data_IF_150376833086
#
_entry.id   IF_150376833086
#
_cell.length_a   1.000
_cell.length_b   1.000
_cell.length_c   1.000
_cell.angle_alpha   90.00
_cell.angle_beta   90.00
_cell.angle_gamma   90.00
#
_symmetry.space_group_name_H-M   'P 1'
#
loop_
_entity.id
_entity.type
_entity.pdbx_description
1 polymer ?
#
# COMPACT_ATOMS: atom_id res chain seq x y z
N UNK A 1 -15.54 -3.49 11.82
CA UNK A 1 -14.30 -3.75 10.90
C UNK A 1 -14.33 -2.29 10.03
N UNK A 2 -13.21 -1.85 10.07
CA UNK A 2 -13.02 -0.47 9.39
C UNK A 2 -12.01 -1.21 8.17
N UNK A 3 -12.57 -0.24 6.85
CA UNK A 3 -11.74 -0.21 5.83
C UNK A 3 -10.10 1.09 5.85
N UNK A 4 -9.33 1.33 5.64
CA UNK A 4 -8.25 2.23 5.18
C UNK A 4 -8.26 2.22 3.62
N UNK A 5 -8.32 3.51 3.18
CA UNK A 5 -8.22 3.16 1.68
C UNK A 5 -6.89 3.69 1.58
N UNK A 6 -6.06 4.19 0.44
CA UNK A 6 -5.11 4.84 0.01
C UNK A 6 -4.98 5.01 -1.88
N UNK A 7 -4.00 5.74 -2.12
CA UNK A 7 -3.82 5.64 -3.44
C UNK A 7 -2.39 6.66 -3.60
N UNK A 8 -1.99 6.75 -4.63
CA UNK A 8 -0.79 7.60 -5.46
C UNK A 8 0.08 8.07 -4.03
N UNK A 9 0.75 7.01 -3.34
CA UNK A 9 1.70 7.35 -2.50
C UNK A 9 2.71 7.55 -2.99
N UNK A 10 3.27 7.39 -4.16
CA UNK A 10 4.44 7.93 -4.99
C UNK A 10 5.63 7.92 -3.85
N UNK A 11 6.33 7.11 -3.39
CA UNK A 11 7.79 7.05 -2.66
C UNK A 11 7.64 7.70 -1.63
N UNK A 12 6.23 8.31 -0.99
CA UNK A 12 6.04 9.54 -0.01
C UNK A 12 6.60 8.83 1.40
N UNK A 13 7.51 8.57 1.78
CA UNK A 13 7.77 7.83 3.23
C UNK A 13 6.92 7.75 4.43
N UNK A 14 7.07 9.05 4.21
CA UNK A 14 7.03 10.13 6.02
C UNK A 14 5.08 10.22 6.03
N UNK A 15 4.40 10.01 4.71
CA UNK A 15 2.71 10.27 4.62
C UNK A 15 2.61 8.61 4.78
N UNK A 16 3.18 7.22 3.86
CA UNK A 16 3.03 6.21 4.47
C UNK A 16 2.88 6.37 5.66
N UNK A 17 4.11 6.34 6.57
CA UNK A 17 4.21 6.22 7.74
C UNK A 17 3.05 7.02 8.63
N UNK A 18 2.72 8.29 8.38
CA UNK A 18 1.63 8.86 8.55
C UNK A 18 0.21 7.63 9.05
N UNK A 19 -0.28 7.49 7.78
CA UNK A 19 -1.46 7.26 7.46
C UNK A 19 -1.74 5.47 8.12
N UNK A 20 -0.19 4.71 7.90
CA UNK A 20 0.01 3.53 9.01
C UNK A 20 -0.79 3.93 10.24
N UNK A 21 -0.31 4.91 10.59
CA UNK A 21 -0.24 5.03 12.19
C UNK A 21 -1.49 5.55 12.58
N UNK A 22 -2.31 6.26 11.61
CA UNK A 22 -3.84 6.50 11.97
C UNK A 22 -4.49 5.39 11.64
N UNK A 23 -4.63 4.19 10.73
CA UNK A 23 -4.59 2.95 10.66
C UNK A 23 -4.93 2.36 11.74
N UNK A 24 -3.83 2.19 12.67
CA UNK A 24 -3.34 1.14 13.68
C UNK A 24 -4.13 1.87 14.83
N UNK A 25 -4.99 3.29 14.80
CA UNK A 25 -4.88 4.16 16.15
C UNK A 25 -6.83 3.81 15.62
N UNK A 26 -7.29 3.79 14.76
CA UNK A 26 -8.49 3.90 14.40
C UNK A 26 -9.07 2.43 14.32
N UNK A 27 -7.98 1.44 14.45
CA UNK A 27 -8.42 -0.14 14.50
C UNK A 27 -9.02 -0.26 13.06
N UNK A 28 -7.97 -0.21 12.57
CA UNK A 28 -8.39 -0.67 10.72
C UNK A 28 -8.17 -2.01 10.64
N UNK A 29 -8.99 -2.94 10.19
CA UNK A 29 -8.43 -4.19 10.00
C UNK A 29 -7.72 -4.68 8.15
N UNK A 30 -7.97 -3.54 7.25
CA UNK A 30 -8.12 -4.22 5.74
C UNK A 30 -7.59 -2.58 5.00
N UNK A 31 -6.36 -2.83 4.38
CA UNK A 31 -5.91 -1.32 3.52
C UNK A 31 -6.46 -1.80 2.46
N UNK A 32 -6.90 -1.35 1.15
CA UNK A 32 -6.91 -0.97 -0.24
C UNK A 32 -6.13 -0.18 -0.07
N UNK A 33 -4.96 -0.20 -1.21
CA UNK A 33 -4.61 1.22 -2.57
C UNK A 33 -4.83 1.12 -3.88
N UNK A 34 -5.43 1.95 -3.99
CA UNK A 34 -5.65 2.05 -5.50
C UNK A 34 -4.46 1.95 -6.28
N UNK A 35 -3.11 2.17 -5.96
CA UNK A 35 -2.42 2.27 -7.35
C UNK A 35 -1.14 2.92 -6.86
N UNK A 36 -0.23 3.35 -7.94
CA UNK A 36 1.12 4.52 -7.45
C UNK A 36 1.42 4.35 -6.56
N UNK A 37 2.00 3.03 -6.12
CA UNK A 37 3.09 2.87 -5.07
C UNK A 37 4.65 3.36 -5.83
N UNK A 38 4.90 3.45 -6.47
CA UNK A 38 6.17 3.65 -7.23
C UNK A 38 7.63 3.21 -6.74
N UNK A 39 7.84 2.28 -5.46
CA UNK A 39 9.17 1.02 -5.84
C UNK A 39 8.47 0.38 -4.45
N UNK A 40 9.17 -0.86 -4.62
CA UNK A 40 8.99 -2.02 -4.19
C UNK A 40 9.88 -1.17 -2.42
N UNK A 41 10.38 -0.24 -2.13
CA UNK A 41 10.46 0.54 -1.24
C UNK A 41 9.67 0.78 -0.60
N UNK A 42 8.38 1.73 -1.27
CA UNK A 42 7.53 2.00 -0.92
C UNK A 42 6.74 1.00 -0.25
N UNK A 43 6.22 0.09 -1.52
CA UNK A 43 5.74 -0.94 -0.96
C UNK A 43 5.45 -1.92 0.20
N UNK A 44 7.90 -2.15 0.54
CA UNK A 44 7.57 -2.68 1.88
C UNK A 44 7.50 -1.57 2.80
N UNK A 45 7.40 -0.23 3.07
CA UNK A 45 6.79 0.18 4.10
C UNK A 45 5.37 0.22 4.41
N UNK A 46 4.45 0.02 3.43
CA UNK A 46 3.01 0.40 3.18
C UNK A 46 2.69 -1.32 3.70
N UNK A 47 3.53 -2.07 3.54
CA UNK A 47 3.09 -3.90 4.28
C UNK A 47 3.79 -3.70 5.85
N UNK A 48 3.68 -2.82 6.86
CA UNK A 48 4.46 -2.57 7.99
C UNK A 48 2.76 -2.20 8.51
N UNK A 49 1.79 -2.38 8.05
CA UNK A 49 0.53 -2.17 8.31
C UNK A 49 0.11 -3.90 9.10
N UNK A 50 -0.21 -3.93 9.75
CA UNK A 50 -0.34 -5.28 10.93
C UNK A 50 -1.85 -5.77 10.20
N UNK A 51 -3.17 -5.52 9.33
CA UNK A 51 -3.53 -5.87 9.18
C UNK A 51 -3.81 -6.53 7.57
N UNK A 52 -5.12 -7.07 6.74
CA UNK A 52 -4.78 -7.25 5.61
C UNK A 52 -4.83 -5.65 4.93
N UNK A 53 -3.80 -6.33 3.07
CA UNK A 53 -3.34 -5.35 2.23
C UNK A 53 -4.19 -5.97 1.07
N UNK A 54 -4.81 -4.83 0.55
CA UNK A 54 -5.29 -5.24 -0.80
C UNK A 54 -4.72 -3.79 -1.95
N UNK A 55 -4.88 -4.33 -3.49
CA UNK A 55 -4.31 -2.98 -4.23
C UNK A 55 -4.51 -3.92 -5.71
N UNK A 56 -3.93 -2.60 -6.22
CA UNK A 56 -4.30 -2.51 -7.65
C UNK A 56 -2.82 -2.07 -8.35
N UNK A 57 -1.91 -2.26 -9.35
CA UNK A 57 -1.28 -1.44 -10.12
C UNK A 57 -1.58 -0.45 -10.67
N UNK A 58 -1.04 0.90 -10.52
CA UNK A 58 -1.34 1.65 -10.98
C UNK A 58 -0.64 2.23 -12.64
N UNK A 59 -0.89 3.35 -13.10
CA UNK A 59 0.21 3.54 -14.36
C UNK A 59 1.70 3.94 -14.44
N UNK A 60 1.72 4.52 -12.53
CA UNK A 60 3.43 4.50 -12.55
C UNK A 60 3.91 3.91 -11.87
N UNK A 61 3.52 2.57 -11.85
CA UNK A 61 3.99 1.43 -10.84
C UNK A 61 5.13 0.97 -11.95
N UNK A 62 6.20 1.05 -12.40
CA UNK A 62 6.98 0.84 -13.13
C UNK A 62 7.24 -0.53 -12.88
N UNK A 63 8.25 -1.01 -11.67
CA UNK A 63 8.87 -2.26 -11.27
C UNK A 63 7.85 -3.31 -10.62
N UNK A 64 6.77 -3.57 -11.46
CA UNK A 64 6.04 -4.11 -10.82
C UNK A 64 6.44 -5.52 -10.66
N UNK A 65 7.42 -6.29 -10.95
CA UNK A 65 7.76 -7.77 -10.93
C UNK A 65 7.94 -7.26 -9.45
N UNK A 66 8.88 -6.44 -8.81
CA UNK A 66 9.43 -5.99 -7.43
C UNK A 66 8.29 -6.01 -6.58
N UNK A 67 7.00 -5.26 -6.75
CA UNK A 67 5.92 -4.78 -5.85
C UNK A 67 5.46 -6.32 -5.86
N UNK A 68 5.20 -7.33 -7.30
CA UNK A 68 4.48 -8.37 -7.05
C UNK A 68 5.37 -9.78 -5.97
N UNK A 69 6.50 -9.30 -6.34
CA UNK A 69 7.30 -9.96 -4.66
C UNK A 69 6.91 -9.85 -3.96
N UNK A 70 6.75 -8.56 -3.27
CA UNK A 70 6.21 -8.27 -2.07
C UNK A 70 4.94 -8.66 -1.68
N UNK A 71 4.14 -8.09 -2.34
CA UNK A 71 2.44 -7.80 -2.43
C UNK A 71 1.81 -9.18 -3.34
N UNK A 72 1.88 -10.28 -3.25
CA UNK A 72 1.93 -11.10 -4.34
C UNK A 72 0.08 -11.19 -4.66
N UNK A 73 -0.75 -10.47 -4.11
CA UNK A 73 -2.24 -10.21 -4.02
C UNK A 73 -3.00 -8.84 -4.72
N UNK A 74 -1.58 -8.52 -5.46
CA UNK A 74 -1.71 -7.39 -6.41
C UNK A 74 -2.35 -7.73 -7.40
N UNK A 75 -3.13 -6.57 -8.11
CA UNK A 75 -3.75 -7.19 -9.38
C UNK A 75 -3.65 -5.99 -10.48
N UNK A 76 -3.75 -6.14 -12.09
CA UNK A 76 -4.36 -5.44 -12.63
C UNK A 76 -5.62 -4.61 -12.21
N UNK A 77 -5.55 -3.64 -12.78
CA UNK A 77 -6.98 -2.62 -12.42
C UNK A 77 -7.96 -3.43 -13.67
#
# INVERSE_FOLDING_TARGET
MKLGILSDSHDNLPFIAKALALFEREGVDCLVHAGDYVAPFAMRALLKFKGRVLGVFGNNDGEKVGLKKLCPVLVEP
#
